data_IF_056556263731
#
_entry.id   IF_056556263731
#
_cell.length_a   1.000
_cell.length_b   1.000
_cell.length_c   1.000
_cell.angle_alpha   90.00
_cell.angle_beta   90.00
_cell.angle_gamma   90.00
#
_symmetry.space_group_name_H-M   'P 1'
#
loop_
_entity.id
_entity.type
_entity.pdbx_description
1 polymer ?
#
# COMPACT_ATOMS: atom_id res chain seq x y z
N UNK A 1 14.02 14.62 0.91
CA UNK A 1 13.84 14.44 2.56
C UNK A 1 12.12 14.93 2.57
N UNK A 2 12.20 13.69 3.77
CA UNK A 2 10.45 14.48 4.28
C UNK A 2 10.11 15.78 4.88
N UNK A 3 11.87 16.22 5.01
CA UNK A 3 11.78 17.46 6.14
C UNK A 3 12.11 16.84 8.06
N UNK A 4 12.01 18.10 8.89
CA UNK A 4 11.82 17.78 10.59
C UNK A 4 10.70 17.72 10.80
N UNK A 5 10.32 17.18 12.23
CA UNK A 5 9.24 17.23 12.82
C UNK A 5 8.70 18.55 13.45
N UNK A 6 7.53 19.09 13.72
CA UNK A 6 7.19 20.02 14.31
C UNK A 6 7.94 20.18 15.97
N UNK A 7 8.41 21.05 16.33
CA UNK A 7 8.11 21.05 18.18
C UNK A 7 6.74 20.43 18.56
N UNK A 8 7.36 19.53 19.52
CA UNK A 8 6.66 18.60 19.87
C UNK A 8 5.90 17.49 19.10
N UNK A 9 5.91 17.10 18.57
CA UNK A 9 6.28 15.97 17.57
C UNK A 9 7.30 15.21 17.48
N UNK A 10 7.43 14.18 17.72
CA UNK A 10 8.30 13.07 17.37
C UNK A 10 8.01 12.15 15.81
N UNK A 11 8.74 12.00 15.24
CA UNK A 11 9.13 11.65 13.91
C UNK A 11 9.90 9.97 14.21
N UNK A 12 9.80 8.94 13.74
CA UNK A 12 10.72 7.83 13.66
C UNK A 12 10.15 6.84 12.90
N UNK A 13 11.14 5.45 12.85
CA UNK A 13 10.77 4.56 12.07
C UNK A 13 10.51 3.31 13.05
N UNK A 14 9.78 2.50 12.69
CA UNK A 14 9.73 1.19 13.18
C UNK A 14 9.76 0.13 12.51
N UNK A 15 10.84 -1.05 12.95
CA UNK A 15 10.99 -2.00 11.90
C UNK A 15 9.30 -3.25 12.02
N UNK A 16 9.35 -4.42 11.33
CA UNK A 16 8.36 -5.55 11.41
C UNK A 16 8.27 -6.19 12.78
N UNK A 17 9.32 -5.85 14.09
CA UNK A 17 8.86 -6.13 15.04
C UNK A 17 9.09 -4.96 16.25
N UNK A 18 8.51 -4.21 15.44
CA UNK A 18 8.31 -2.68 16.37
C UNK A 18 9.75 -2.04 17.19
N UNK A 19 10.86 -2.77 16.56
CA UNK A 19 11.88 -1.79 16.97
C UNK A 19 12.13 -0.64 16.66
N UNK A 20 12.83 0.38 16.99
CA UNK A 20 12.89 2.09 16.67
C UNK A 20 14.87 1.44 15.66
N UNK A 21 14.35 2.04 14.35
CA UNK A 21 15.21 2.26 13.06
C UNK A 21 16.43 3.59 13.81
N UNK A 22 17.17 3.36 13.54
CA UNK A 22 17.89 4.67 13.47
C UNK A 22 19.61 4.37 12.49
N UNK A 23 19.55 3.11 12.39
CA UNK A 23 20.31 3.01 11.09
C UNK A 23 20.44 3.38 9.79
N UNK A 24 21.12 4.34 9.13
CA UNK A 24 20.88 4.96 7.89
C UNK A 24 20.75 3.61 7.12
N UNK A 25 20.13 3.82 5.68
CA UNK A 25 19.72 3.12 4.82
C UNK A 25 18.45 1.96 4.91
N UNK A 26 18.40 1.89 6.56
CA UNK A 26 17.46 1.02 7.14
C UNK A 26 16.12 1.60 6.58
N UNK A 27 15.19 0.44 5.96
CA UNK A 27 13.87 0.98 5.94
C UNK A 27 12.59 0.23 6.77
N UNK A 28 11.98 1.66 7.25
CA UNK A 28 11.02 1.04 8.35
C UNK A 28 9.69 1.93 8.17
N UNK A 29 8.49 1.71 8.46
CA UNK A 29 7.29 2.71 8.65
C UNK A 29 7.47 3.88 9.46
N UNK A 30 6.88 4.50 8.97
CA UNK A 30 7.24 5.94 9.25
C UNK A 30 6.15 6.13 10.59
N UNK A 31 6.04 6.38 11.95
CA UNK A 31 4.96 6.69 13.05
C UNK A 31 5.82 7.98 13.27
N UNK A 32 4.25 8.67 13.83
CA UNK A 32 4.12 10.35 14.22
C UNK A 32 3.37 9.88 15.98
N UNK A 33 4.31 10.78 16.70
CA UNK A 33 3.66 11.12 18.24
C UNK A 33 3.76 12.60 18.36
N UNK A 34 2.57 13.10 19.24
CA UNK A 34 3.14 13.83 19.88
C UNK A 34 1.68 14.45 19.96
N UNK A 35 1.19 16.18 20.23
CA UNK A 35 0.24 16.84 20.37
C UNK A 35 -0.80 16.84 18.82
N UNK A 36 -0.30 17.08 18.11
CA UNK A 36 -1.04 16.85 16.73
C UNK A 36 -1.75 15.47 16.21
N UNK A 37 -1.64 14.64 16.61
CA UNK A 37 -2.09 13.27 16.91
C UNK A 37 -3.61 13.79 16.60
N UNK A 38 -4.15 13.22 15.80
CA UNK A 38 -5.86 13.65 16.04
C UNK A 38 -6.24 12.20 16.91
N UNK A 39 -7.53 12.18 17.22
CA UNK A 39 -8.16 11.34 17.96
C UNK A 39 -8.53 9.89 17.09
N UNK A 40 -8.68 9.72 16.13
CA UNK A 40 -8.82 9.07 15.51
C UNK A 40 -9.84 9.72 13.87
N UNK A 41 -10.13 8.36 13.06
CA UNK A 41 -11.21 8.32 11.95
C UNK A 41 -12.45 8.74 12.69
N UNK A 42 -13.16 9.85 12.00
CA UNK A 42 -14.66 9.43 12.48
C UNK A 42 -14.96 8.36 12.08
N UNK A 43 -15.95 7.72 12.59
CA UNK A 43 -16.96 6.43 12.60
C UNK A 43 -16.37 4.99 11.78
N UNK A 44 -14.57 5.21 12.06
CA UNK A 44 -14.05 4.41 11.12
C UNK A 44 -13.42 3.05 12.46
N UNK A 45 -13.38 2.34 13.39
CA UNK A 45 -13.03 1.91 14.51
C UNK A 45 -11.92 0.76 14.60
N UNK A 46 -12.44 0.09 12.83
CA UNK A 46 -11.40 -1.08 12.17
C UNK A 46 -9.61 -0.37 11.52
N UNK A 47 -9.94 0.72 11.10
CA UNK A 47 -8.83 1.87 10.65
C UNK A 47 -7.86 2.88 12.03
N UNK A 48 -8.97 2.71 12.70
CA UNK A 48 -8.25 3.39 14.21
C UNK A 48 -7.41 2.19 14.92
N UNK A 49 -7.65 1.04 14.98
CA UNK A 49 -7.31 0.20 15.45
C UNK A 49 -5.81 -0.53 14.65
N UNK A 50 -5.59 -0.18 13.38
CA UNK A 50 -4.67 -0.11 12.83
C UNK A 50 -3.50 1.21 12.48
N UNK A 51 -4.21 2.22 13.12
CA UNK A 51 -3.34 3.28 12.28
C UNK A 51 -2.84 3.86 13.96
N UNK A 52 -4.01 4.45 15.03
CA UNK A 52 -3.84 4.60 16.19
C UNK A 52 -3.41 3.63 17.30
N UNK A 53 -2.05 3.30 17.57
CA UNK A 53 -2.00 2.01 18.44
C UNK A 53 -1.23 2.76 19.27
N UNK A 54 -1.06 1.96 20.33
CA UNK A 54 -0.14 1.91 21.56
C UNK A 54 1.25 1.80 21.03
N UNK A 55 1.86 3.29 21.66
CA UNK A 55 3.44 3.30 21.42
C UNK A 55 3.98 2.08 21.58
N UNK A 56 4.71 1.04 21.16
CA UNK A 56 5.33 0.03 21.56
C UNK A 56 6.69 0.11 21.83
N UNK A 57 7.57 1.36 21.84
CA UNK A 57 8.30 1.97 22.76
C UNK A 57 8.43 2.07 24.04
N UNK A 58 7.39 2.29 24.40
CA UNK A 58 6.87 3.06 25.52
C UNK A 58 6.25 2.11 26.81
N UNK A 59 6.58 1.50 27.52
CA UNK A 59 5.65 0.49 28.58
C UNK A 59 5.44 1.23 29.84
N UNK A 60 5.46 2.40 30.12
CA UNK A 60 6.01 2.94 31.25
C UNK A 60 4.17 3.59 31.52
N UNK A 61 3.43 4.10 30.45
CA UNK A 61 2.59 5.42 30.91
C UNK A 61 1.51 4.68 29.20
N UNK A 62 0.08 4.75 28.83
CA UNK A 62 -0.46 4.78 27.61
C UNK A 62 -0.14 6.11 26.79
N UNK A 63 0.41 5.43 25.54
CA UNK A 63 0.77 6.33 25.03
C UNK A 63 0.50 6.13 23.31
N UNK A 64 -0.39 6.89 22.49
CA UNK A 64 -0.47 6.40 21.12
C UNK A 64 0.44 7.09 20.08
N UNK A 65 0.53 6.32 19.71
CA UNK A 65 1.31 6.62 17.92
C UNK A 65 0.07 6.36 16.70
N UNK A 66 0.41 7.24 16.14
CA UNK A 66 0.40 6.92 14.48
C UNK A 66 0.85 6.38 13.64
N UNK A 67 0.84 5.32 12.94
CA UNK A 67 0.82 4.26 11.70
C UNK A 67 0.49 4.84 10.91
N UNK A 68 1.77 5.76 9.82
CA UNK A 68 1.27 6.57 8.78
C UNK A 68 0.79 5.49 7.48
N UNK A 69 1.56 4.07 7.48
CA UNK A 69 1.61 3.20 6.26
C UNK A 69 2.76 3.62 5.09
N UNK A 70 3.38 4.86 5.84
CA UNK A 70 4.82 5.53 4.34
C UNK A 70 5.73 4.58 5.63
N UNK A 71 6.38 4.31 4.21
CA UNK A 71 7.79 3.65 4.06
C UNK A 71 8.82 4.77 4.40
N UNK A 72 10.29 4.93 5.07
CA UNK A 72 10.70 5.73 4.95
C UNK A 72 12.38 5.15 5.71
N UNK A 73 13.51 5.92 5.27
CA UNK A 73 14.48 5.38 5.43
C UNK A 73 15.54 6.65 6.39
N UNK A 74 16.45 6.58 6.90
CA UNK A 74 17.44 7.87 7.02
C UNK A 74 18.34 7.68 5.91
N UNK A 75 18.47 8.70 5.51
CA UNK A 75 20.23 8.81 4.67
C UNK A 75 21.61 9.21 6.03
N UNK A 76 22.42 9.35 4.72
CA UNK A 76 23.63 9.13 5.87
C UNK A 76 23.68 10.36 6.39
N UNK A 77 22.77 11.83 6.12
CA UNK A 77 22.76 12.82 7.38
C UNK A 77 21.90 12.93 8.01
N UNK A 78 20.80 12.04 8.60
CA UNK A 78 19.64 11.90 9.48
C UNK A 78 18.96 12.44 8.85
N UNK A 79 18.38 12.57 7.78
CA UNK A 79 17.15 13.13 7.16
C UNK A 79 16.73 11.79 6.68
N UNK A 80 15.10 12.67 6.88
CA UNK A 80 13.96 11.22 6.61
C UNK A 80 13.74 11.41 4.91
N UNK A 81 14.14 9.92 3.92
CA UNK A 81 13.83 9.95 2.64
C UNK A 81 12.68 9.22 2.61
N UNK A 82 11.80 9.52 2.10
CA UNK A 82 10.68 8.54 1.69
C UNK A 82 10.80 7.45 0.60
N UNK A 83 10.70 6.02 0.89
CA UNK A 83 10.79 4.90 0.55
C UNK A 83 9.59 4.26 -0.02
N UNK A 84 8.50 4.71 -0.10
CA UNK A 84 7.40 4.10 -0.68
C UNK A 84 6.31 4.03 0.36
N UNK A 85 5.23 2.65 0.05
CA UNK A 85 4.57 2.65 0.83
C UNK A 85 4.12 1.20 1.06
N UNK A 86 3.41 0.82 2.89
CA UNK A 86 3.56 -0.10 3.23
C UNK A 86 2.04 -1.22 2.68
N UNK A 87 1.17 -0.44 2.57
CA UNK A 87 0.35 -0.31 2.19
C UNK A 87 0.19 0.40 0.32
N UNK A 88 -0.45 -0.54 -0.51
CA UNK A 88 -0.12 -0.42 -2.07
C UNK A 88 -1.01 0.63 -2.55
N UNK A 89 -1.17 1.63 -1.39
CA UNK A 89 -1.85 2.86 -2.11
C UNK A 89 -0.78 4.31 -2.59
N UNK A 90 -1.54 4.27 -4.09
CA UNK A 90 -1.18 5.13 -4.67
C UNK A 90 -1.40 6.21 -5.35
N UNK A 91 -1.08 7.11 -5.79
CA UNK A 91 -1.21 8.65 -6.05
C UNK A 91 -1.59 8.72 -7.68
N UNK A 92 -2.42 8.47 -8.40
CA UNK A 92 -2.97 8.43 -9.24
C UNK A 92 -4.04 9.33 -9.93
N UNK A 93 -3.78 10.01 -10.91
CA UNK A 93 -4.59 11.63 -11.92
C UNK A 93 -5.27 12.50 -10.53
N UNK A 94 -4.38 12.73 -9.49
CA UNK A 94 -4.95 13.46 -8.25
C UNK A 94 -6.24 12.78 -7.39
N UNK A 95 -6.35 11.62 -7.34
CA UNK A 95 -6.73 10.52 -6.34
C UNK A 95 -5.99 9.78 -5.72
N UNK A 96 -6.33 9.68 -4.46
CA UNK A 96 -5.67 8.72 -3.30
C UNK A 96 -6.20 7.31 -3.87
N UNK A 97 -5.73 6.21 -4.41
CA UNK A 97 -6.74 5.02 -4.89
C UNK A 97 -5.79 3.69 -4.26
N UNK A 98 -6.17 3.02 -3.19
CA UNK A 98 -6.16 1.97 -2.84
C UNK A 98 -6.20 0.37 -3.55
N UNK A 99 -5.05 -0.33 -4.26
CA UNK A 99 -5.10 -1.34 -5.19
C UNK A 99 -5.81 -2.67 -4.51
N UNK A 100 -5.89 -2.20 -3.73
CA UNK A 100 -6.78 -3.81 -2.88
C UNK A 100 -8.45 -3.13 -2.69
N UNK A 101 -8.64 -2.09 -3.13
CA UNK A 101 -9.70 -1.80 -3.26
C UNK A 101 -10.45 -2.31 -4.76
N UNK A 102 -9.27 -2.15 -5.57
CA UNK A 102 -9.55 -2.55 -7.21
C UNK A 102 -9.87 -3.78 -7.11
N UNK A 103 -8.67 -5.01 -6.45
CA UNK A 103 -8.74 -6.04 -6.50
C UNK A 103 -10.13 -6.93 -5.68
N UNK A 104 -10.38 -5.76 -4.55
CA UNK A 104 -11.37 -6.71 -3.60
C UNK A 104 -13.08 -6.41 -4.60
N UNK A 105 -13.17 -5.62 -5.34
CA UNK A 105 -14.28 -5.58 -6.14
C UNK A 105 -14.32 -6.16 -7.56
N UNK A 106 -12.76 -6.68 -7.83
CA UNK A 106 -12.36 -7.54 -9.24
C UNK A 106 -12.56 -9.20 -8.49
N UNK A 107 -12.21 -9.06 -7.42
CA UNK A 107 -12.72 -10.51 -6.79
C UNK A 107 -14.09 -11.04 -6.61
N UNK A 108 -14.82 -9.90 -6.37
CA UNK A 108 -16.11 -10.22 -6.03
C UNK A 108 -17.11 -10.38 -7.50
N UNK A 109 -16.56 -10.24 -8.38
CA UNK A 109 -17.03 -10.51 -9.95
C UNK A 109 -16.95 -12.23 -10.67
N UNK A 110 -18.09 -12.59 -10.81
CA UNK A 110 -18.33 -14.31 -10.81
C UNK A 110 -17.02 -14.55 -12.05
N UNK A 111 -16.04 -15.65 -11.84
CA UNK A 111 -15.48 -16.68 -12.56
C UNK A 111 -14.11 -15.72 -12.31
N UNK A 112 -13.95 -14.74 -11.44
CA UNK A 112 -12.54 -14.79 -10.74
C UNK A 112 -12.20 -15.41 -9.69
N UNK A 113 -11.08 -15.53 -9.75
CA UNK A 113 -10.55 -17.03 -8.80
C UNK A 113 -9.27 -16.39 -7.80
N UNK A 114 -9.02 -15.73 -8.63
CA UNK A 114 -7.34 -14.59 -7.97
C UNK A 114 -7.20 -13.20 -9.09
N UNK A 115 -6.92 -12.47 -8.47
CA UNK A 115 -6.48 -10.96 -8.66
C UNK A 115 -5.55 -10.35 -8.25
N UNK A 116 -4.91 -9.56 -8.79
CA UNK A 116 -3.64 -8.44 -8.58
C UNK A 116 -3.66 -7.69 -9.39
N UNK A 117 -3.96 -6.09 -8.79
CA UNK A 117 -3.56 -5.07 -9.46
C UNK A 117 -2.26 -4.40 -9.32
N UNK A 118 -1.44 -3.94 -10.40
CA UNK A 118 -0.42 -2.80 -10.42
C UNK A 118 -0.40 -1.61 -10.95
N UNK A 119 0.47 -1.09 -10.32
CA UNK A 119 0.54 0.41 -10.71
C UNK A 119 1.96 0.55 -10.84
N UNK A 120 2.08 0.80 -12.73
CA UNK A 120 3.33 0.50 -13.91
C UNK A 120 3.88 2.35 -13.18
N UNK A 121 4.46 3.01 -12.15
CA UNK A 121 4.65 4.24 -12.58
C UNK A 121 5.85 4.64 -13.77
N UNK A 122 6.18 3.92 -14.33
CA UNK A 122 6.80 4.59 -15.29
C UNK A 122 5.99 5.25 -16.32
N UNK A 123 4.95 4.15 -16.77
CA UNK A 123 4.04 4.40 -17.58
C UNK A 123 2.40 5.18 -17.38
N UNK A 124 2.75 5.43 -16.09
CA UNK A 124 1.30 6.19 -15.16
C UNK A 124 -0.12 5.15 -15.27
N UNK A 125 -0.17 3.75 -15.23
CA UNK A 125 -1.02 3.27 -15.44
C UNK A 125 -1.41 1.85 -14.96
N UNK A 126 -2.63 1.67 -14.33
CA UNK A 126 -3.27 0.22 -13.66
C UNK A 126 -3.31 -0.39 -14.12
N UNK A 127 -2.49 -1.98 -13.83
CA UNK A 127 -2.81 -3.29 -14.91
C UNK A 127 -3.14 -4.13 -13.99
N UNK A 128 -4.60 -4.99 -14.37
CA UNK A 128 -5.00 -5.81 -13.17
C UNK A 128 -4.85 -7.23 -14.18
N UNK A 129 -4.19 -8.44 -13.13
CA UNK A 129 -3.81 -10.05 -13.25
C UNK A 129 -5.26 -10.40 -12.68
N UNK A 130 -5.64 -11.43 -13.76
CA UNK A 130 -6.65 -12.26 -13.05
C UNK A 130 -6.32 -13.74 -13.39
N UNK A 131 -6.49 -14.77 -12.22
CA UNK A 131 -6.99 -16.33 -12.84
C UNK A 131 -8.56 -16.37 -12.66
N UNK A 132 -9.00 -17.35 -13.77
CA UNK A 132 -10.45 -17.57 -13.61
C UNK A 132 -11.13 -17.73 -14.83
N UNK A 133 -11.98 -17.99 -14.70
CA UNK A 133 -12.79 -17.99 -15.97
C UNK A 133 -13.50 -17.31 -16.94
N UNK A 134 -13.74 -16.41 -16.23
CA UNK A 134 -14.33 -14.97 -17.04
C UNK A 134 -13.82 -13.80 -18.00
N UNK A 135 -14.40 -13.91 -19.08
CA UNK A 135 -13.73 -13.05 -19.87
C UNK A 135 -13.43 -11.80 -20.12
N UNK A 136 -12.38 -11.29 -20.70
CA UNK A 136 -11.87 -10.53 -20.28
C UNK A 136 -13.20 -8.75 -20.45
N UNK A 137 -13.54 -9.17 -21.36
CA UNK A 137 -14.20 -7.74 -21.95
C UNK A 137 -14.97 -7.93 -20.53
N UNK A 138 -16.03 -8.91 -20.71
CA UNK A 138 -17.18 -9.33 -19.08
C UNK A 138 -16.38 -8.64 -18.00
N UNK A 139 -15.44 -8.82 -17.67
CA UNK A 139 -14.75 -8.57 -16.61
C UNK A 139 -14.13 -6.76 -16.67
N UNK A 140 -14.01 -6.39 -17.37
CA UNK A 140 -13.97 -4.99 -18.02
C UNK A 140 -14.82 -4.14 -17.69
N UNK A 141 -16.19 -4.72 -18.25
CA UNK A 141 -17.93 -4.16 -18.45
C UNK A 141 -18.42 -4.16 -16.58
N UNK A 142 -18.11 -5.12 -16.27
CA UNK A 142 -18.61 -4.97 -14.28
C UNK A 142 -18.32 -4.52 -13.60
N UNK A 143 -16.68 -4.15 -13.68
CA UNK A 143 -15.75 -3.48 -13.08
C UNK A 143 -15.88 -2.07 -13.21
N UNK A 144 -16.18 -1.45 -14.44
CA UNK A 144 -16.47 -0.15 -14.97
C UNK A 144 -18.09 0.38 -14.18
N UNK A 145 -18.93 -0.68 -14.15
CA UNK A 145 -20.26 -0.75 -13.16
C UNK A 145 -20.07 -0.73 -11.52
N UNK A 146 -18.87 -1.18 -11.17
CA UNK A 146 -18.92 -1.11 -9.66
C UNK A 146 -17.57 0.19 -8.92
N UNK A 147 -16.65 0.59 -9.93
CA UNK A 147 -15.79 1.05 -9.55
C UNK A 147 -15.51 2.42 -10.56
N UNK A 148 -15.40 3.81 -9.92
CA UNK A 148 -14.78 4.86 -10.89
C UNK A 148 -14.14 4.79 -11.69
N UNK A 149 -14.12 5.44 -12.96
CA UNK A 149 -13.90 4.94 -14.12
C UNK A 149 -12.17 5.51 -14.00
N UNK A 150 -10.89 6.14 -12.96
CA UNK A 150 -9.77 6.12 -12.83
C UNK A 150 -9.63 5.11 -11.55
N UNK A 151 -10.25 4.55 -11.56
CA UNK A 151 -10.02 2.86 -10.33
C UNK A 151 -10.14 1.60 -11.93
N UNK A 152 -10.46 1.91 -12.63
CA UNK A 152 -10.78 0.66 -13.74
C UNK A 152 -9.14 0.52 -14.45
N UNK A 153 -8.64 -0.62 -13.96
CA UNK A 153 -7.89 -1.10 -14.87
C UNK A 153 -7.20 -0.69 -16.52
N UNK A 154 -6.77 -0.63 -16.67
CA UNK A 154 -6.68 0.60 -18.73
C UNK A 154 -6.16 -0.73 -19.17
N UNK A 155 -5.62 -1.96 -18.54
CA UNK A 155 -5.13 -3.06 -18.81
C UNK A 155 -5.32 -3.97 -17.93
N UNK A 156 -6.08 -5.36 -18.77
CA UNK A 156 -6.54 -6.71 -17.59
C UNK A 156 -5.98 -8.15 -18.64
N UNK A 157 -5.49 -8.66 -17.88
CA UNK A 157 -4.38 -9.51 -18.60
C UNK A 157 -4.87 -11.00 -17.71
N UNK A 158 -5.36 -12.04 -18.20
CA UNK A 158 -5.40 -13.37 -18.17
C UNK A 158 -4.47 -13.69 -18.11
N UNK A 159 -4.01 -14.64 -16.66
CA UNK A 159 -2.19 -15.18 -16.39
C UNK A 159 -3.45 -16.77 -15.82
N UNK A 160 -1.96 -17.93 -16.23
CA UNK A 160 -2.24 -19.47 -15.70
C UNK A 160 -1.97 -19.09 -14.18
N UNK A 161 -1.31 -18.48 -13.55
CA UNK A 161 -0.34 -18.37 -12.31
C UNK A 161 -0.24 -17.28 -11.81
N UNK A 162 0.21 -16.74 -10.37
CA UNK A 162 0.80 -15.80 -10.28
C UNK A 162 1.88 -15.98 -9.18
N UNK A 163 2.62 -15.43 -9.21
CA UNK A 163 3.71 -16.00 -8.36
C UNK A 163 3.51 -15.44 -6.75
N UNK A 164 4.28 -16.16 -5.87
CA UNK A 164 3.90 -15.84 -4.48
C UNK A 164 5.38 -15.96 -4.13
N UNK A 165 5.39 -14.89 -2.52
CA UNK A 165 6.41 -14.66 -2.19
C UNK A 165 6.64 -15.83 -0.61
N UNK A 166 8.03 -15.82 -0.47
CA UNK A 166 8.16 -16.89 1.22
C UNK A 166 6.84 -16.82 1.77
N UNK A 167 5.75 -16.24 2.08
CA UNK A 167 4.86 -16.07 2.47
C UNK A 167 3.70 -15.71 2.61
N UNK A 168 3.27 -16.44 1.20
CA UNK A 168 2.28 -16.80 0.40
C UNK A 168 1.31 -15.83 -0.29
N UNK A 169 2.11 -14.69 -0.38
CA UNK A 169 1.46 -13.67 -1.11
C UNK A 169 1.94 -12.89 -2.04
N UNK A 170 1.23 -12.80 -2.67
CA UNK A 170 1.44 -12.52 -4.38
C UNK A 170 2.58 -11.52 -4.25
N UNK A 171 3.74 -11.88 -5.11
CA UNK A 171 4.77 -11.17 -5.68
C UNK A 171 4.30 -10.29 -6.75
N UNK A 172 4.26 -8.80 -6.21
CA UNK A 172 3.45 -8.41 -7.46
C UNK A 172 4.89 -7.56 -8.39
N UNK A 173 6.20 -8.02 -7.71
CA UNK A 173 7.41 -7.62 -8.61
C UNK A 173 7.66 -8.41 -9.49
N UNK A 174 7.56 -9.40 -9.08
CA UNK A 174 7.61 -11.00 -10.10
C UNK A 174 6.88 -10.63 -10.92
N UNK A 175 5.54 -10.22 -11.09
CA UNK A 175 3.98 -10.60 -11.54
C UNK A 175 4.29 -9.24 -13.06
N UNK A 176 5.46 -8.05 -12.16
CA UNK A 176 5.53 -7.23 -13.15
C UNK A 176 6.45 -7.00 -13.86
N UNK A 177 7.53 -8.25 -13.28
CA UNK A 177 8.74 -8.31 -14.88
C UNK A 177 7.91 -9.08 -15.41
N UNK A 178 7.57 -10.55 -15.53
CA UNK A 178 6.53 -11.57 -16.21
C UNK A 178 5.84 -11.25 -17.10
N UNK A 179 5.65 -10.24 -16.83
CA UNK A 179 4.29 -9.43 -17.75
C UNK A 179 4.94 -8.04 -18.35
N UNK A 180 5.58 -7.38 -18.14
CA UNK A 180 6.84 -6.01 -18.30
C UNK A 180 7.56 -7.01 -20.15
N UNK A 181 8.09 -8.26 -19.78
CA UNK A 181 8.96 -8.36 -20.51
C UNK A 181 8.81 -9.80 -22.12
N UNK A 182 7.04 -9.23 -22.29
CA UNK A 182 6.47 -10.23 -23.52
C UNK A 182 6.15 -9.08 -24.18
N UNK A 183 5.98 -7.87 -24.65
CA UNK A 183 5.44 -7.13 -25.93
C UNK A 183 6.47 -7.48 -27.19
N UNK A 184 6.01 -8.22 -27.72
CA UNK A 184 6.02 -8.47 -29.55
C UNK A 184 4.70 -7.62 -29.72
#
# INVERSE_FOLDING_TARGET
PIGKAFPNEDVFLLDGEDRRITAPGTVGELCVRGTALALGYYGAPEQNAVHFVPNPLNPHYPETIYRTGDLARYDANGELVFSGRKDFQIKYMGHRIELEEIEREMAAIDGVERCCCIFDEKKSRLKGFYIGSVEKDALHAEMKEKLPAFMVPGILRRVEDMPLTKNGKIDRKKLAELVGGKTN
#
